data_IF_711725151630
#
_entry.id   IF_711725151630
#
_cell.length_a   1.000
_cell.length_b   1.000
_cell.length_c   1.000
_cell.angle_alpha   90.00
_cell.angle_beta   90.00
_cell.angle_gamma   90.00
#
_symmetry.space_group_name_H-M   'P 1'
#
loop_
_entity.id
_entity.type
_entity.pdbx_description
1 polymer ?
#
# COMPACT_ATOMS: atom_id res chain seq x y z
N UNK A 1 -5.21 -10.30 -4.95
CA UNK A 1 -3.40 -9.89 -4.10
C UNK A 1 -3.13 -11.10 -3.70
N UNK A 2 -2.00 -11.27 -4.07
CA UNK A 2 -0.80 -12.78 -3.37
C UNK A 2 -0.35 -12.00 -2.18
N UNK A 3 0.02 -13.47 -1.35
CA UNK A 3 0.24 -12.69 0.06
C UNK A 3 -0.39 -11.92 0.89
N UNK A 4 -0.94 -12.21 1.01
CA UNK A 4 -2.28 -11.38 2.27
C UNK A 4 -2.35 -11.61 3.52
N UNK A 5 -2.13 -13.08 3.97
CA UNK A 5 -1.29 -13.03 4.79
C UNK A 5 0.25 -12.17 5.75
N UNK A 6 1.09 -12.57 4.69
CA UNK A 6 2.31 -12.17 5.04
C UNK A 6 2.38 -10.09 5.13
N UNK A 7 1.22 -9.55 4.40
CA UNK A 7 1.25 -8.41 3.99
C UNK A 7 0.38 -8.30 5.42
N UNK A 8 -0.73 -8.64 5.81
CA UNK A 8 -1.17 -8.58 7.46
C UNK A 8 -0.36 -8.38 8.33
N UNK A 9 0.37 -9.73 8.31
CA UNK A 9 1.73 -9.54 9.58
C UNK A 9 2.31 -8.73 9.78
N UNK A 10 2.93 -7.92 8.71
CA UNK A 10 4.10 -7.07 8.85
C UNK A 10 3.89 -6.03 9.16
N UNK A 11 2.02 -5.46 9.10
CA UNK A 11 2.32 -3.80 9.56
C UNK A 11 1.45 -4.19 10.98
N UNK A 12 1.97 -4.87 11.83
CA UNK A 12 1.37 -5.07 12.86
C UNK A 12 2.67 -3.57 13.95
N UNK A 13 2.14 -3.07 14.24
CA UNK A 13 3.23 -1.97 15.29
C UNK A 13 3.54 -1.06 14.77
N UNK A 14 2.73 -0.93 12.82
CA UNK A 14 3.56 0.58 12.14
C UNK A 14 3.31 1.97 12.43
N UNK A 15 4.36 2.28 12.91
CA UNK A 15 4.28 4.21 13.04
C UNK A 15 4.20 4.64 11.42
N UNK A 16 4.25 4.16 10.48
CA UNK A 16 4.06 4.83 8.84
C UNK A 16 4.33 4.17 7.98
N UNK A 17 3.84 4.50 6.71
CA UNK A 17 3.81 3.45 6.03
C UNK A 17 4.27 4.49 4.52
N UNK A 18 5.19 3.78 3.54
CA UNK A 18 5.45 4.29 2.23
C UNK A 18 4.81 3.44 1.32
N UNK A 19 3.84 3.78 0.88
CA UNK A 19 3.05 3.02 -0.68
C UNK A 19 3.98 3.24 -2.15
N UNK A 20 4.60 2.02 -2.60
CA UNK A 20 5.22 2.58 -3.69
C UNK A 20 4.70 1.98 -5.02
N UNK A 21 4.16 2.63 -5.87
CA UNK A 21 3.19 2.60 -6.86
C UNK A 21 4.12 2.78 -8.13
N UNK A 22 3.73 1.89 -9.14
CA UNK A 22 4.47 1.93 -10.32
C UNK A 22 3.75 3.40 -11.25
N UNK A 23 4.20 3.80 -12.23
CA UNK A 23 3.71 4.80 -13.10
C UNK A 23 3.32 4.79 -14.15
N UNK A 24 3.37 3.35 -14.66
CA UNK A 24 3.33 2.52 -16.01
C UNK A 24 1.63 2.35 -15.60
N UNK A 25 0.64 2.61 -16.42
CA UNK A 25 -0.55 3.04 -17.34
C UNK A 25 -1.44 1.31 -16.80
N UNK A 26 -1.18 0.63 -17.20
CA UNK A 26 -1.08 -0.80 -17.54
C UNK A 26 -1.17 -1.09 -15.81
N UNK A 27 -0.37 -0.89 -14.75
CA UNK A 27 -0.11 -0.80 -13.63
C UNK A 27 -1.21 -0.49 -12.35
N UNK A 28 -2.24 0.61 -12.98
CA UNK A 28 -3.45 1.50 -12.13
C UNK A 28 -3.50 0.48 -11.54
N UNK A 29 -4.47 -0.23 -12.36
CA UNK A 29 -5.62 -0.97 -11.69
C UNK A 29 -4.86 -1.67 -10.22
N UNK A 30 -3.57 -2.46 -10.51
CA UNK A 30 -3.35 -3.51 -9.47
C UNK A 30 -2.53 -2.18 -8.13
N UNK A 31 -2.56 -1.04 -8.60
CA UNK A 31 -1.86 0.26 -7.79
C UNK A 31 -3.39 0.47 -7.04
N UNK A 32 -4.55 0.45 -7.19
CA UNK A 32 -5.47 0.66 -6.72
C UNK A 32 -6.24 -0.34 -6.04
N UNK A 33 -5.83 -1.82 -6.65
CA UNK A 33 -6.39 -2.62 -5.57
C UNK A 33 -5.07 -3.13 -4.37
N UNK A 34 -3.89 -2.89 -3.98
CA UNK A 34 -3.09 -3.01 -3.77
C UNK A 34 -3.04 -1.74 -2.45
N UNK A 35 -3.81 -0.35 -2.49
CA UNK A 35 -3.88 0.96 -1.90
C UNK A 35 -4.71 -0.23 -0.91
N UNK A 36 -5.79 -0.03 -1.86
CA UNK A 36 -7.30 -0.46 -0.79
C UNK A 36 -6.97 -1.62 -0.13
N UNK A 37 -6.49 -3.04 -0.30
CA UNK A 37 -5.60 -3.88 0.02
C UNK A 37 -4.56 -3.43 1.27
N UNK A 38 -4.04 -2.40 1.45
CA UNK A 38 -3.42 -1.86 2.34
C UNK A 38 -4.46 -0.92 3.39
N UNK A 39 -5.53 -0.28 3.15
CA UNK A 39 -6.75 0.47 3.60
C UNK A 39 -7.19 -0.71 4.77
N UNK A 40 -7.63 -1.89 4.00
CA UNK A 40 -8.39 -3.09 4.85
C UNK A 40 -7.56 -3.33 5.72
N UNK A 41 -6.08 -4.64 5.46
CA UNK A 41 -5.32 -4.93 6.25
C UNK A 41 -4.78 -3.49 7.80
N UNK A 42 -4.62 -2.54 7.34
CA UNK A 42 -4.54 -1.78 8.40
C UNK A 42 -6.11 -1.57 9.21
N UNK A 43 -7.24 -1.74 8.71
CA UNK A 43 -8.56 -1.05 9.07
C UNK A 43 -8.93 -2.53 10.20
N UNK A 44 -7.99 -3.66 9.96
CA UNK A 44 -8.43 -4.99 10.47
C UNK A 44 -7.52 -5.09 11.76
N UNK A 45 -6.64 -3.89 12.28
CA UNK A 45 -5.47 -4.63 13.02
C UNK A 45 -6.30 -2.92 13.80
N UNK A 46 -6.89 -2.64 13.44
CA UNK A 46 -7.19 -0.94 14.28
C UNK A 46 -6.44 0.31 13.86
N UNK A 47 -5.69 0.34 13.03
CA UNK A 47 -5.38 1.81 11.92
C UNK A 47 -6.00 2.01 11.09
N UNK A 48 -5.75 3.73 11.40
CA UNK A 48 -6.27 4.66 9.81
C UNK A 48 -5.42 4.83 9.08
N UNK A 49 -5.32 4.56 7.78
CA UNK A 49 -4.41 4.98 7.02
C UNK A 49 -4.10 6.69 6.81
N UNK A 50 -5.31 7.37 7.48
CA UNK A 50 -5.50 8.83 6.90
C UNK A 50 -4.64 9.56 8.41
N UNK A 51 -4.90 8.56 9.69
CA UNK A 51 -3.58 8.98 10.61
C UNK A 51 -2.52 8.34 10.89
N UNK A 52 -2.07 7.66 10.28
CA UNK A 52 -0.40 6.99 10.32
C UNK A 52 0.13 8.05 8.86
N UNK A 53 1.31 8.34 9.37
CA UNK A 53 2.45 8.81 8.74
C UNK A 53 2.08 8.22 7.05
N UNK A 54 1.77 8.53 6.04
CA UNK A 54 1.81 7.91 4.95
C UNK A 54 2.41 8.88 4.04
N UNK A 55 3.15 8.04 2.60
CA UNK A 55 4.11 9.17 2.22
C UNK A 55 3.99 7.86 0.81
N UNK A 56 3.29 8.22 -0.35
CA UNK A 56 3.42 7.78 -1.41
C UNK A 56 4.12 7.98 -2.54
N UNK A 57 5.11 7.10 -3.06
CA UNK A 57 6.26 7.07 -3.74
C UNK A 57 5.67 6.34 -5.31
N UNK A 58 5.95 7.44 -6.66
CA UNK A 58 5.88 6.96 -8.11
C UNK A 58 7.18 6.60 -8.43
N UNK A 59 7.53 5.44 -8.38
CA UNK A 59 8.41 4.72 -8.75
C UNK A 59 8.53 4.65 -10.04
N UNK A 60 9.51 3.79 -11.09
CA UNK A 60 9.85 3.31 -12.22
C UNK A 60 9.43 4.61 -13.13
N UNK A 61 10.33 5.69 -13.12
CA UNK A 61 9.53 7.45 -13.78
C UNK A 61 10.38 6.95 -15.22
N UNK A 62 11.32 6.36 -15.17
CA UNK A 62 12.75 5.72 -16.29
C UNK A 62 11.85 5.19 -17.08
N UNK A 63 10.42 4.45 -16.71
CA UNK A 63 9.50 4.20 -18.17
C UNK A 63 9.06 4.58 -19.12
N UNK A 64 9.22 4.29 -20.19
CA UNK A 64 8.22 5.75 -21.17
C UNK A 64 7.54 5.71 -21.04
#
# INVERSE_FOLDING_TARGET
VFYDASRKLILKGVDGVVFVGFRQIERMEANLESVENLRTNLGEQGYDLDKIPYVIQYNKRDLP
#
